data_IF_332455051015
#
_entry.id   IF_332455051015
#
_cell.length_a   1.000
_cell.length_b   1.000
_cell.length_c   1.000
_cell.angle_alpha   90.00
_cell.angle_beta   90.00
_cell.angle_gamma   90.00
#
_symmetry.space_group_name_H-M   'P 1'
#
loop_
_entity.id
_entity.type
_entity.pdbx_description
1 polymer ?
#
# COMPACT_ATOMS: atom_id res chain seq x y z
N UNK A 1 22.77 3.17 18.15
CA UNK A 1 20.94 3.34 18.12
C UNK A 1 20.28 2.12 18.53
N UNK A 2 20.03 2.32 19.49
CA UNK A 2 18.98 0.83 19.95
C UNK A 2 17.70 1.47 19.66
N UNK A 3 16.97 0.68 18.08
CA UNK A 3 16.01 1.09 17.87
C UNK A 3 14.52 0.23 18.55
N UNK A 4 14.16 1.56 19.46
CA UNK A 4 12.98 1.05 20.46
C UNK A 4 11.91 0.73 19.94
N UNK A 5 11.29 -0.17 19.13
CA UNK A 5 10.02 -0.08 18.64
C UNK A 5 8.79 0.50 19.33
N UNK A 6 7.86 1.45 18.76
CA UNK A 6 6.59 1.67 19.72
C UNK A 6 6.27 0.00 20.30
N UNK A 7 5.40 0.53 21.63
CA UNK A 7 4.35 -0.51 21.68
C UNK A 7 3.61 -1.18 20.83
N UNK A 8 3.03 -0.18 19.91
CA UNK A 8 1.95 -0.19 18.97
C UNK A 8 2.91 -1.51 17.99
N UNK A 9 3.84 -1.25 17.73
CA UNK A 9 5.02 -1.54 16.42
C UNK A 9 5.31 -2.98 16.59
N UNK A 10 5.64 -3.49 18.24
CA UNK A 10 5.79 -4.32 18.99
C UNK A 10 4.87 -5.11 19.19
N UNK A 11 3.65 -5.16 19.57
CA UNK A 11 1.86 -5.64 19.74
C UNK A 11 2.09 -6.35 17.61
N UNK A 12 2.06 -5.43 17.25
CA UNK A 12 1.87 -5.54 16.03
C UNK A 12 3.01 -6.76 14.94
N UNK A 13 3.88 -6.56 15.67
CA UNK A 13 5.15 -7.36 15.27
C UNK A 13 4.40 -9.15 15.69
N UNK A 14 4.40 -8.85 17.16
CA UNK A 14 4.09 -10.20 17.85
C UNK A 14 3.20 -10.46 17.14
N UNK A 15 1.52 -10.46 16.90
CA UNK A 15 0.57 -10.54 16.38
C UNK A 15 0.67 -11.39 14.58
N UNK A 16 1.82 -10.76 14.42
CA UNK A 16 2.45 -11.38 12.57
C UNK A 16 3.71 -12.31 13.13
N UNK A 17 4.00 -12.73 14.04
CA UNK A 17 5.09 -13.36 14.59
C UNK A 17 5.26 -14.83 13.70
N UNK A 18 4.43 -15.47 13.28
CA UNK A 18 3.90 -16.63 12.83
C UNK A 18 4.31 -16.17 11.60
N UNK A 19 3.93 -15.40 10.86
CA UNK A 19 4.35 -15.29 9.17
C UNK A 19 5.60 -14.69 9.09
N UNK A 20 6.24 -13.97 9.66
CA UNK A 20 7.39 -13.70 9.87
C UNK A 20 8.39 -15.04 9.88
N UNK A 21 8.34 -15.49 10.86
CA UNK A 21 8.67 -16.99 10.76
C UNK A 21 8.55 -18.20 9.63
N UNK A 22 7.60 -17.93 9.13
CA UNK A 22 6.98 -18.46 8.22
C UNK A 22 7.70 -18.44 6.90
N UNK A 23 8.10 -16.91 6.70
CA UNK A 23 9.24 -16.26 5.65
C UNK A 23 10.42 -16.75 5.64
N UNK A 24 10.75 -16.47 6.86
CA UNK A 24 12.16 -16.87 7.64
C UNK A 24 12.49 -18.60 7.67
N UNK A 25 11.56 -19.38 7.40
CA UNK A 25 12.12 -20.58 7.38
C UNK A 25 11.76 -20.91 5.86
N UNK A 26 11.24 -20.23 5.15
CA UNK A 26 11.04 -20.43 3.58
C UNK A 26 12.14 -20.28 2.34
N UNK A 27 12.95 -18.78 3.57
CA UNK A 27 13.74 -17.85 2.58
C UNK A 27 15.30 -18.96 3.37
N UNK A 28 15.37 -19.99 4.26
CA UNK A 28 16.49 -20.59 4.65
C UNK A 28 16.53 -22.15 3.74
N UNK A 29 15.08 -22.53 3.71
CA UNK A 29 14.83 -23.43 3.28
C UNK A 29 15.08 -23.98 1.77
N UNK A 30 15.39 -22.31 0.70
CA UNK A 30 15.17 -21.96 -0.72
C UNK A 30 16.68 -21.76 -0.78
N UNK A 31 17.50 -21.79 0.20
CA UNK A 31 18.96 -21.57 0.27
C UNK A 31 19.12 -19.86 -0.50
N UNK A 32 18.06 -18.95 -0.10
CA UNK A 32 17.85 -17.65 -0.36
C UNK A 32 18.92 -17.02 0.10
N UNK A 33 19.13 -16.75 1.29
CA UNK A 33 20.25 -16.16 2.13
C UNK A 33 21.39 -16.08 1.61
N UNK A 34 21.73 -17.50 1.50
CA UNK A 34 23.11 -18.22 1.02
C UNK A 34 23.41 -17.39 -0.47
N UNK A 35 22.37 -17.05 -1.00
CA UNK A 35 22.67 -16.86 -2.24
C UNK A 35 23.11 -15.57 -2.86
N UNK A 36 22.86 -14.53 -1.73
CA UNK A 36 22.79 -12.97 -1.32
C UNK A 36 23.62 -12.37 -0.43
N UNK A 37 24.32 -13.85 0.12
CA UNK A 37 25.42 -13.20 1.03
C UNK A 37 26.96 -12.87 0.18
N UNK A 38 26.92 -13.64 -0.60
CA UNK A 38 28.40 -13.13 -2.12
C UNK A 38 27.83 -11.60 -2.47
N UNK A 39 26.89 -10.96 -2.29
CA UNK A 39 26.67 -9.47 -3.20
C UNK A 39 25.47 -9.12 -3.41
N UNK A 40 25.06 -8.32 -4.26
CA UNK A 40 23.66 -7.94 -4.62
C UNK A 40 23.35 -9.04 -5.74
N UNK A 41 22.47 -9.45 -5.95
CA UNK A 41 21.59 -10.12 -6.93
C UNK A 41 20.46 -10.00 -7.39
N UNK A 42 19.89 -9.70 -8.65
CA UNK A 42 18.97 -9.31 -9.20
C UNK A 42 17.74 -10.04 -9.14
N UNK A 43 16.93 -10.00 -9.23
CA UNK A 43 15.23 -10.55 -8.69
C UNK A 43 15.45 -11.41 -10.24
N UNK A 44 15.23 -11.38 -11.37
CA UNK A 44 15.35 -12.20 -12.21
C UNK A 44 16.04 -13.32 -12.35
N UNK A 45 17.39 -12.94 -11.94
CA UNK A 45 18.37 -14.30 -11.90
C UNK A 45 18.04 -15.31 -10.70
N UNK A 46 17.59 -14.67 -9.42
CA UNK A 46 16.96 -15.40 -8.27
C UNK A 46 16.07 -16.19 -8.68
N UNK A 47 14.63 -15.48 -9.31
CA UNK A 47 14.09 -16.45 -9.87
C UNK A 47 14.39 -17.60 -10.88
N UNK A 48 15.23 -17.43 -11.74
CA UNK A 48 15.58 -18.28 -12.74
C UNK A 48 16.37 -19.50 -11.59
N UNK A 49 17.26 -19.05 -10.81
CA UNK A 49 17.90 -20.13 -10.20
C UNK A 49 17.18 -20.50 -9.04
N UNK A 50 15.87 -20.57 -8.43
CA UNK A 50 14.86 -21.33 -7.81
C UNK A 50 13.82 -21.52 -8.13
N UNK A 51 13.71 -21.50 -9.51
CA UNK A 51 12.18 -22.04 -10.63
C UNK A 51 11.27 -21.79 -9.66
N UNK A 52 11.03 -20.30 -9.20
CA UNK A 52 10.30 -19.32 -9.10
C UNK A 52 9.56 -18.34 -9.79
N UNK A 53 8.22 -18.24 -9.29
CA UNK A 53 7.64 -17.11 -10.02
C UNK A 53 7.98 -15.80 -9.56
N UNK A 54 8.51 -14.90 -10.93
CA UNK A 54 9.58 -13.51 -10.61
C UNK A 54 8.63 -12.34 -9.35
N UNK A 55 7.00 -12.09 -9.53
CA UNK A 55 6.04 -11.50 -8.95
C UNK A 55 6.31 -12.19 -7.55
N UNK A 56 5.84 -13.18 -7.54
CA UNK A 56 6.07 -13.81 -5.64
C UNK A 56 7.09 -13.88 -5.24
N UNK A 57 8.06 -13.69 -6.16
CA UNK A 57 9.55 -13.84 -5.52
C UNK A 57 9.67 -12.01 -4.83
N UNK A 58 9.31 -11.33 -5.84
CA UNK A 58 9.78 -10.07 -5.08
C UNK A 58 8.65 -9.58 -4.47
N UNK A 59 7.63 -10.17 -3.82
CA UNK A 59 6.61 -9.55 -3.04
C UNK A 59 6.87 -10.59 -1.17
N UNK A 60 7.56 -11.45 -1.94
CA UNK A 60 8.35 -12.37 -0.68
C UNK A 60 9.64 -11.64 -0.53
N UNK A 61 10.53 -11.22 -1.23
CA UNK A 61 11.77 -10.32 -1.30
C UNK A 61 11.04 -9.48 -0.17
N UNK A 62 9.93 -8.39 -0.64
CA UNK A 62 9.62 -7.21 0.03
C UNK A 62 9.14 -8.06 1.97
N UNK A 63 8.36 -8.97 1.60
CA UNK A 63 8.25 -9.32 3.96
C UNK A 63 9.34 -9.45 3.92
N UNK A 64 10.99 -10.23 3.66
CA UNK A 64 12.11 -9.92 4.11
C UNK A 64 12.81 -8.72 4.40
N UNK A 65 12.83 -7.54 3.62
CA UNK A 65 13.08 -6.54 3.84
C UNK A 65 12.65 -5.53 4.66
N UNK A 66 10.84 -5.73 4.84
CA UNK A 66 10.48 -4.98 5.80
C UNK A 66 10.86 -5.57 7.47
N UNK A 67 11.28 -6.44 7.33
CA UNK A 67 11.55 -7.36 8.69
C UNK A 67 13.31 -6.97 8.46
N UNK A 68 13.89 -5.72 7.87
CA UNK A 68 15.39 -5.20 7.96
C UNK A 68 16.44 -6.09 7.57
N UNK A 69 16.27 -7.37 7.09
CA UNK A 69 17.38 -8.41 6.76
C UNK A 69 17.59 -8.27 5.73
N UNK A 70 16.74 -7.89 4.65
CA UNK A 70 17.67 -7.44 2.91
C UNK A 70 17.73 -6.07 3.31
N UNK A 71 18.67 -5.27 2.12
CA UNK A 71 18.30 -4.27 1.11
C UNK A 71 17.97 -4.13 -0.36
N UNK A 72 17.19 -3.41 -0.81
CA UNK A 72 17.15 -3.61 -2.23
C UNK A 72 17.89 -1.91 -2.97
N UNK A 73 18.08 -2.67 -4.42
CA UNK A 73 18.29 -1.33 -5.08
C UNK A 73 17.26 -1.36 -6.18
N UNK A 74 16.41 -0.57 -6.77
CA UNK A 74 15.25 -0.97 -7.52
C UNK A 74 15.85 -0.04 -8.34
N UNK A 75 15.91 -0.03 -9.79
CA UNK A 75 16.37 0.79 -10.76
C UNK A 75 14.95 0.94 -11.35
N UNK A 76 14.51 2.67 -12.11
CA UNK A 76 13.30 2.55 -12.29
C UNK A 76 12.71 1.74 -12.90
N UNK A 77 11.06 1.71 -12.33
CA UNK A 77 10.18 0.82 -12.82
C UNK A 77 10.55 -0.71 -13.37
N UNK A 78 11.52 -1.34 -13.78
CA UNK A 78 12.01 -2.70 -13.94
C UNK A 78 12.20 -3.00 -12.55
N UNK A 79 10.92 -3.90 -11.90
CA UNK A 79 11.11 -5.34 -10.82
C UNK A 79 12.19 -6.15 -11.39
N UNK A 80 11.97 -6.94 -12.68
CA UNK A 80 13.10 -8.38 -12.75
C UNK A 80 14.52 -7.29 -12.38
N UNK A 81 14.78 -6.16 -12.36
CA UNK A 81 16.47 -5.33 -12.50
C UNK A 81 16.20 -5.35 -11.03
N UNK A 82 15.39 -5.23 -10.31
CA UNK A 82 15.55 -4.51 -8.74
C UNK A 82 16.63 -5.84 -8.21
N UNK A 83 17.63 -5.11 -7.35
CA UNK A 83 18.60 -6.19 -6.65
C UNK A 83 18.71 -6.18 -5.55
N UNK A 84 19.05 -7.25 -4.81
CA UNK A 84 18.53 -7.23 -3.28
C UNK A 84 20.03 -8.42 -2.66
N UNK A 85 20.47 -7.74 -1.24
CA UNK A 85 21.80 -8.18 -1.03
C UNK A 85 21.31 -8.39 0.72
N UNK A 86 22.16 -9.08 1.24
CA UNK A 86 21.29 -8.99 2.99
C UNK A 86 21.96 -8.20 3.66
N UNK A 87 21.33 -8.09 4.80
CA UNK A 87 22.25 -6.88 5.70
C UNK A 87 23.40 -7.46 6.28
N UNK A 88 24.55 -6.72 6.85
CA UNK A 88 25.57 -6.80 7.70
C UNK A 88 25.31 -7.77 8.65
N UNK A 89 26.07 -9.17 9.14
CA UNK A 89 25.78 -9.47 10.61
C UNK A 89 24.47 -10.66 10.58
N UNK A 90 23.72 -10.83 9.42
CA UNK A 90 22.30 -11.33 9.52
C UNK A 90 22.93 -13.19 9.28
N UNK A 91 24.00 -13.22 8.47
CA UNK A 91 24.56 -14.84 8.74
C UNK A 91 24.67 -15.18 10.50
N UNK A 92 25.28 -14.66 10.75
CA UNK A 92 25.38 -14.82 12.62
C UNK A 92 24.16 -14.96 12.64
N UNK A 93 23.53 -13.68 12.71
CA UNK A 93 22.43 -13.92 13.97
C UNK A 93 21.53 -14.79 13.59
N UNK A 94 21.26 -15.32 11.75
CA UNK A 94 20.24 -16.58 11.84
C UNK A 94 20.99 -17.89 12.10
N UNK A 95 22.25 -17.73 12.02
CA UNK A 95 22.73 -19.43 13.23
C UNK A 95 22.35 -18.89 14.39
N UNK A 96 22.76 -18.34 15.01
CA UNK A 96 22.71 -17.82 15.93
C UNK A 96 20.94 -18.23 16.95
N UNK A 97 20.26 -17.53 16.16
CA UNK A 97 18.33 -17.71 16.55
C UNK A 97 18.04 -18.83 16.35
N UNK A 98 18.12 -19.33 14.58
CA UNK A 98 17.18 -20.53 13.95
C UNK A 98 17.83 -21.23 13.33
N UNK A 99 19.37 -21.22 13.98
CA UNK A 99 20.07 -22.75 13.21
C UNK A 99 19.19 -24.04 13.84
N UNK A 100 19.82 -24.91 13.59
CA UNK A 100 19.60 -26.50 13.29
C UNK A 100 19.24 -26.97 14.81
N UNK A 101 20.00 -26.33 15.75
CA UNK A 101 19.86 -26.82 17.33
C UNK A 101 19.67 -25.16 18.05
N UNK A 102 19.05 -24.40 17.27
CA UNK A 102 18.41 -23.24 18.17
C UNK A 102 16.43 -23.55 18.57
N UNK A 103 16.02 -23.32 17.58
CA UNK A 103 14.09 -23.73 17.63
C UNK A 103 14.05 -24.60 16.71
N UNK A 104 12.72 -25.26 17.76
CA UNK A 104 11.80 -26.29 16.49
C UNK A 104 10.90 -25.09 15.80
N UNK A 105 11.19 -25.48 14.42
CA UNK A 105 10.19 -25.04 13.20
C UNK A 105 8.70 -25.09 13.73
N UNK A 106 7.93 -24.72 14.31
CA UNK A 106 6.42 -24.63 14.48
C UNK A 106 5.45 -24.12 13.27
N UNK A 107 5.51 -24.85 11.92
CA UNK A 107 5.16 -24.05 10.83
C UNK A 107 3.27 -25.08 10.71
N UNK A 108 2.91 -25.91 11.82
CA UNK A 108 1.65 -26.51 12.19
C UNK A 108 0.44 -25.04 13.06
N UNK A 109 1.21 -24.93 13.48
CA UNK A 109 0.31 -24.43 14.39
C UNK A 109 -0.86 -23.15 14.19
N UNK A 110 -0.53 -22.74 12.56
CA UNK A 110 -1.37 -21.31 12.14
C UNK A 110 -2.08 -22.31 11.09
N UNK A 111 -2.96 -23.08 10.77
CA UNK A 111 -3.43 -23.62 9.81
C UNK A 111 -4.58 -22.43 8.78
N UNK A 112 -4.61 -21.39 9.33
CA UNK A 112 -5.65 -20.37 9.11
C UNK A 112 -5.15 -19.72 7.74
N UNK A 113 -4.22 -19.97 7.15
CA UNK A 113 -3.48 -19.10 6.15
C UNK A 113 -3.46 -20.17 5.24
N UNK A 114 -3.81 -20.16 3.56
CA UNK A 114 -3.78 -20.43 2.76
C UNK A 114 -2.33 -21.29 1.78
N UNK A 115 -1.70 -20.05 2.34
CA UNK A 115 -0.14 -19.79 2.45
C UNK A 115 0.46 -20.54 3.33
N UNK A 116 0.50 -20.39 4.00
CA UNK A 116 1.09 -20.56 5.56
C UNK A 116 1.60 -22.36 5.72
N UNK A 117 2.83 -22.42 5.91
CA UNK A 117 3.38 -23.42 5.52
C UNK A 117 4.12 -24.01 4.32
N UNK A 118 3.06 -23.02 3.43
CA UNK A 118 2.98 -23.40 2.02
C UNK A 118 3.81 -22.46 0.91
N UNK A 119 4.94 -21.47 1.64
CA UNK A 119 5.09 -20.46 1.21
C UNK A 119 6.12 -20.76 -0.40
N UNK A 120 7.11 -22.13 -0.58
CA UNK A 120 7.83 -22.49 -1.77
C UNK A 120 7.21 -23.10 -2.59
N UNK A 121 5.92 -23.89 -2.75
CA UNK A 121 4.79 -23.93 -3.08
C UNK A 121 4.08 -22.62 -3.82
N UNK A 122 3.28 -21.69 -3.15
CA UNK A 122 3.15 -20.91 -3.84
C UNK A 122 4.39 -19.60 -4.62
N UNK A 123 5.22 -19.81 -4.07
CA UNK A 123 6.04 -19.17 -4.99
C UNK A 123 6.43 -19.71 -6.22
N UNK A 124 6.34 -21.24 -6.54
CA UNK A 124 6.56 -21.87 -7.77
C UNK A 124 5.73 -21.66 -8.60
N UNK A 125 4.27 -21.53 -7.88
CA UNK A 125 2.90 -21.10 -8.99
C UNK A 125 2.01 -22.55 -8.11
N UNK A 126 2.45 -23.32 -7.57
CA UNK A 126 1.58 -24.79 -7.61
C UNK A 126 0.75 -24.48 -6.54
N UNK A 127 0.49 -23.45 -5.43
CA UNK A 127 -0.24 -22.71 -4.76
C UNK A 127 -0.71 -21.35 -4.81
N UNK A 128 -2.16 -21.05 -5.17
CA UNK A 128 -2.51 -19.59 -5.20
C UNK A 128 -3.40 -19.42 -4.25
N UNK A 129 -4.07 -17.91 -3.99
CA UNK A 129 -4.80 -17.16 -3.13
C UNK A 129 -6.37 -18.37 -4.37
N UNK A 130 -7.07 -18.63 -3.61
CA UNK A 130 -8.33 -18.90 -4.15
C UNK A 130 -9.31 -17.62 -4.98
N UNK A 131 -10.41 -17.75 -6.26
CA UNK A 131 -10.93 -16.89 -7.04
C UNK A 131 -11.44 -15.85 -5.68
N UNK A 132 -11.87 -16.68 -4.53
CA UNK A 132 -12.33 -15.19 -3.16
C UNK A 132 -11.63 -14.03 -3.38
N UNK A 133 -10.26 -13.89 -3.91
CA UNK A 133 -9.68 -12.43 -3.89
C UNK A 133 -9.19 -12.40 -5.12
N UNK A 134 -10.11 -12.00 -6.42
CA UNK A 134 -10.22 -11.48 -7.44
C UNK A 134 -9.58 -9.84 -7.17
N UNK A 135 -8.42 -10.03 -7.98
CA UNK A 135 -8.36 -7.98 -7.73
C UNK A 135 -7.81 -8.30 -9.79
N UNK A 136 -8.36 -6.90 -10.43
CA UNK A 136 -9.33 -6.04 -9.72
C UNK A 136 -10.49 -6.88 -9.32
N UNK A 137 -11.73 -6.38 -8.36
CA UNK A 137 -13.04 -7.27 -8.50
C UNK A 137 -13.70 -7.24 -9.97
N UNK A 138 -14.59 -8.71 -10.25
CA UNK A 138 -14.89 -8.83 -11.49
C UNK A 138 -16.26 -8.55 -11.44
N UNK A 139 -17.04 -8.61 -10.20
CA UNK A 139 -17.99 -9.05 -10.12
C UNK A 139 -18.80 -8.12 -8.81
N UNK A 140 -20.26 -7.34 -8.91
CA UNK A 140 -20.42 -6.61 -8.09
C UNK A 140 -20.79 -6.92 -6.95
N UNK A 141 -20.65 -8.38 -5.96
CA UNK A 141 -20.69 -9.16 -4.71
C UNK A 141 -19.07 -8.94 -4.38
N UNK A 142 -18.53 -9.35 -5.05
CA UNK A 142 -17.12 -8.90 -4.77
C UNK A 142 -16.50 -7.74 -4.82
N UNK A 143 -17.04 -6.97 -5.23
CA UNK A 143 -16.43 -5.18 -5.83
C UNK A 143 -17.30 -4.78 -3.94
N UNK A 144 -18.36 -4.97 -3.74
CA UNK A 144 -19.14 -4.59 -2.61
C UNK A 144 -18.15 -4.93 -1.19
N UNK A 145 -17.86 -6.78 -1.39
CA UNK A 145 -17.35 -7.36 -0.41
C UNK A 145 -15.68 -6.46 -0.15
N UNK A 146 -14.79 -6.26 -1.34
CA UNK A 146 -13.49 -5.63 -0.98
C UNK A 146 -13.89 -4.01 -0.57
N UNK A 147 -15.02 -3.48 -0.96
CA UNK A 147 -14.51 -2.11 -0.67
C UNK A 147 -15.27 -1.93 0.86
N UNK A 148 -15.76 -2.77 1.28
CA UNK A 148 -16.34 -2.83 3.02
C UNK A 148 -15.02 -3.44 3.69
N UNK A 149 -14.28 -4.45 3.21
CA UNK A 149 -12.92 -4.27 3.52
C UNK A 149 -11.76 -3.56 3.53
N UNK A 150 -12.00 -2.53 2.48
CA UNK A 150 -11.23 -1.47 2.55
C UNK A 150 -11.37 -0.27 3.83
N UNK A 151 -13.18 0.26 3.45
CA UNK A 151 -13.91 1.24 4.32
C UNK A 151 -13.36 0.59 5.88
N UNK A 152 -13.26 -0.52 6.46
CA UNK A 152 -13.12 -1.04 7.58
C UNK A 152 -11.45 -0.28 8.08
N UNK A 153 -10.92 -0.26 6.97
CA UNK A 153 -9.35 0.18 7.28
C UNK A 153 -8.84 1.46 7.01
N UNK A 154 -9.83 2.17 6.91
CA UNK A 154 -9.73 4.17 7.03
C UNK A 154 -9.92 4.44 8.55
N UNK A 155 -9.85 3.88 9.29
CA UNK A 155 -9.70 5.17 10.75
C UNK A 155 -8.81 5.65 10.96
N UNK A 156 -7.00 5.37 10.94
CA UNK A 156 -6.03 5.83 10.58
C UNK A 156 -6.12 7.50 9.93
N UNK A 157 -6.81 6.74 8.86
CA UNK A 157 -6.71 8.32 7.63
C UNK A 157 -7.63 9.09 7.87
N UNK A 158 -8.70 8.86 8.37
CA UNK A 158 -10.14 9.59 8.80
C UNK A 158 -9.37 10.57 10.28
N UNK A 159 -8.99 9.62 11.44
CA UNK A 159 -8.52 9.87 12.49
C UNK A 159 -7.59 11.79 11.84
N UNK A 160 -6.41 11.39 10.73
CA UNK A 160 -5.47 12.51 10.50
C UNK A 160 -5.75 13.56 10.12
N UNK A 161 -6.65 12.97 9.09
CA UNK A 161 -7.36 14.24 8.25
C UNK A 161 -8.37 15.22 9.09
N UNK A 162 -9.02 14.48 9.55
CA UNK A 162 -10.27 15.27 10.90
C UNK A 162 -9.32 16.03 11.54
N UNK A 163 -8.23 15.87 12.72
CA UNK A 163 -6.97 16.48 13.26
C UNK A 163 -6.55 18.08 12.24
N UNK A 164 -5.93 17.53 10.64
CA UNK A 164 -5.86 18.34 10.02
C UNK A 164 -6.93 19.80 8.98
N UNK A 165 -8.22 18.73 9.51
CA UNK A 165 -9.46 19.64 9.15
C UNK A 165 -9.34 20.85 8.25
N UNK A 166 -9.13 21.58 9.33
CA UNK A 166 -9.10 23.51 9.63
C UNK A 166 -7.75 23.46 8.39
N UNK A 167 -6.48 23.20 8.60
CA UNK A 167 -5.86 23.77 7.26
C UNK A 167 -6.03 23.04 5.86
N UNK A 168 -6.85 21.88 6.01
CA UNK A 168 -7.07 21.06 5.11
C UNK A 168 -8.34 21.81 4.03
N UNK A 169 -9.12 22.17 4.63
CA UNK A 169 -10.39 22.57 3.76
C UNK A 169 -10.85 23.66 4.15
N UNK A 170 -10.32 24.49 4.73
CA UNK A 170 -10.86 26.19 5.03
C UNK A 170 -11.45 26.99 3.95
N UNK A 171 -10.56 26.71 2.84
CA UNK A 171 -10.48 27.49 1.52
C UNK A 171 -10.78 25.95 0.63
N UNK A 172 -11.72 25.15 1.03
CA UNK A 172 -11.84 24.85 -0.56
C UNK A 172 -13.28 24.74 -0.22
N UNK A 173 -13.90 24.01 -1.94
CA UNK A 173 -15.21 23.92 -1.80
C UNK A 173 -15.76 22.36 -2.56
N UNK A 174 -14.79 22.23 -3.59
CA UNK A 174 -14.84 20.73 -4.00
C UNK A 174 -13.78 19.92 -3.99
N UNK A 175 -13.83 18.76 -3.59
CA UNK A 175 -13.03 17.13 -3.16
C UNK A 175 -13.29 16.70 -4.28
N UNK A 176 -12.01 16.03 -5.30
CA UNK A 176 -12.06 14.62 -5.72
C UNK A 176 -11.42 13.39 -5.32
N UNK A 177 -12.17 12.60 -4.60
CA UNK A 177 -11.57 11.87 -4.04
C UNK A 177 -11.78 10.36 -5.02
N UNK A 178 -9.98 10.31 -5.58
CA UNK A 178 -9.97 9.09 -6.54
C UNK A 178 -9.32 7.80 -5.51
N UNK A 179 -10.33 7.20 -6.64
CA UNK A 179 -10.63 6.18 -5.90
C UNK A 179 -11.35 5.63 -4.48
N UNK A 180 -11.90 6.36 -3.99
CA UNK A 180 -12.39 6.64 -3.21
C UNK A 180 -13.51 6.08 -2.32
N UNK A 181 -13.27 4.81 -3.12
CA UNK A 181 -14.16 3.42 -2.11
C UNK A 181 -16.01 3.81 -2.22
N UNK A 182 -16.59 3.29 -1.09
CA UNK A 182 -17.65 3.38 -0.79
C UNK A 182 -18.28 4.54 -0.40
N UNK A 183 -17.24 5.85 -0.39
CA UNK A 183 -17.73 6.73 -0.23
C UNK A 183 -17.26 7.04 1.42
N UNK A 184 -16.95 6.37 2.10
CA UNK A 184 -16.54 6.27 3.68
C UNK A 184 -15.92 7.79 4.30
N UNK A 185 -14.52 7.70 3.44
CA UNK A 185 -13.46 8.87 3.51
C UNK A 185 -14.42 9.80 3.48
N UNK A 186 -14.97 10.28 2.14
CA UNK A 186 -15.59 11.59 2.13
C UNK A 186 -16.42 11.94 2.82
N UNK A 187 -17.73 10.83 3.20
CA UNK A 187 -18.59 11.26 4.09
C UNK A 187 -17.96 11.71 5.62
N UNK A 188 -17.44 11.24 5.62
CA UNK A 188 -16.38 11.69 7.38
C UNK A 188 -15.72 13.10 6.94
N UNK A 189 -15.37 13.72 6.15
CA UNK A 189 -14.87 14.94 5.54
C UNK A 189 -16.03 15.95 5.71
N UNK A 190 -17.13 15.53 5.22
CA UNK A 190 -18.59 16.39 5.06
C UNK A 190 -19.21 16.28 6.02
N UNK A 191 -19.11 15.56 7.28
CA UNK A 191 -19.09 15.34 8.56
C UNK A 191 -19.58 17.19 9.32
N UNK A 192 -17.47 17.22 8.77
CA UNK A 192 -16.79 18.69 9.85
C UNK A 192 -16.47 19.21 8.86
N UNK A 193 -17.21 19.36 7.59
CA UNK A 193 -16.79 20.35 6.73
C UNK A 193 -18.04 20.71 5.75
N UNK A 194 -18.78 21.86 6.37
CA UNK A 194 -20.49 22.05 5.58
C UNK A 194 -20.45 22.79 4.38
N UNK A 195 -18.95 23.51 4.08
CA UNK A 195 -19.06 24.42 2.94
C UNK A 195 -18.43 23.17 1.90
N UNK A 196 -17.60 22.09 1.99
CA UNK A 196 -17.44 20.94 0.88
C UNK A 196 -18.03 20.30 0.13
N UNK A 197 -18.42 20.17 -0.90
CA UNK A 197 -18.40 19.39 -1.59
C UNK A 197 -17.77 17.88 -2.26
N UNK A 198 -18.11 16.49 -1.96
CA UNK A 198 -16.82 15.79 -2.45
C UNK A 198 -17.35 15.00 -3.44
N UNK A 199 -16.79 14.17 -4.60
CA UNK A 199 -17.36 13.44 -5.38
C UNK A 199 -16.55 12.48 -5.69
N UNK A 200 -17.16 11.19 -5.51
CA UNK A 200 -16.01 9.87 -5.46
C UNK A 200 -16.00 9.15 -6.71
N UNK A 201 -14.13 9.70 -7.27
CA UNK A 201 -14.06 9.02 -8.49
C UNK A 201 -13.23 7.81 -8.68
N UNK A 202 -14.49 6.49 -9.05
CA UNK A 202 -14.08 5.61 -9.15
C UNK A 202 -14.75 4.65 -10.25
N UNK A 203 -14.80 3.20 -10.40
CA UNK A 203 -15.39 2.37 -11.52
C UNK A 203 -16.50 2.59 -10.88
N UNK A 204 -17.21 2.14 -12.35
CA UNK A 204 -18.73 2.58 -12.12
C UNK A 204 -19.64 1.56 -11.62
N UNK A 205 -19.16 0.41 -11.00
CA UNK A 205 -19.73 -0.68 -10.13
C UNK A 205 -19.46 -0.61 -8.96
N UNK A 206 -19.23 0.58 -8.39
CA UNK A 206 -18.98 1.38 -7.35
C UNK A 206 -20.15 2.04 -6.68
N UNK A 207 -21.15 2.71 -7.65
CA UNK A 207 -22.03 3.41 -7.76
C UNK A 207 -23.11 4.03 -6.70
N UNK A 208 -23.65 2.04 -6.06
CA UNK A 208 -24.41 2.00 -5.76
C UNK A 208 -23.90 1.88 -4.31
N UNK A 209 -22.61 1.80 -3.88
CA UNK A 209 -22.18 1.83 -2.61
C UNK A 209 -22.11 3.55 -2.22
N UNK A 210 -21.45 3.84 -3.17
CA UNK A 210 -21.46 5.50 -2.61
C UNK A 210 -22.72 6.11 -2.62
N UNK A 211 -23.88 5.56 -3.29
CA UNK A 211 -25.07 6.38 -2.80
C UNK A 211 -26.10 5.62 -1.61
N UNK A 212 -25.15 4.50 -1.24
CA UNK A 212 -25.53 3.97 0.03
C UNK A 212 -25.03 4.44 0.97
N UNK A 213 -23.53 5.11 1.16
CA UNK A 213 -23.09 5.70 2.13
C UNK A 213 -23.85 7.41 2.23
N UNK A 214 -23.63 7.66 1.09
CA UNK A 214 -24.51 8.86 1.02
C UNK A 214 -25.79 9.45 1.74
N UNK A 215 -26.67 8.24 1.29
CA UNK A 215 -28.25 8.57 2.14
C UNK A 215 -27.75 8.27 3.65
N UNK A 216 -26.92 7.13 4.06
CA UNK A 216 -27.00 6.75 5.39
C UNK A 216 -26.49 7.72 6.17
N UNK A 217 -25.52 8.45 5.60
CA UNK A 217 -24.60 9.59 6.25
C UNK A 217 -25.54 11.15 6.15
N UNK A 218 -26.24 11.30 5.63
CA UNK A 218 -27.31 12.21 4.80
C UNK A 218 -26.44 13.38 4.22
N UNK A 219 -25.63 12.91 3.54
CA UNK A 219 -25.13 14.02 2.52
C UNK A 219 -25.62 13.84 0.88
N UNK A 220 -27.28 14.02 0.70
CA UNK A 220 -27.34 14.12 -0.59
C UNK A 220 -27.39 14.69 -1.37
N UNK A 221 -27.15 15.92 -1.03
CA UNK A 221 -26.19 17.38 -1.50
C UNK A 221 -25.02 17.75 -1.96
N UNK A 222 -24.37 16.87 -1.50
CA UNK A 222 -22.75 17.12 -1.28
C UNK A 222 -22.06 15.93 -1.23
N UNK A 223 -22.97 15.12 -1.05
CA UNK A 223 -21.65 13.55 -1.69
C UNK A 223 -22.16 13.08 -3.27
N UNK A 224 -21.21 13.26 -4.43
CA UNK A 224 -21.52 12.57 -5.63
C UNK A 224 -20.77 11.91 -5.84
N UNK A 225 -20.57 11.38 -7.14
CA UNK A 225 -19.84 9.92 -7.74
C UNK A 225 -20.12 10.55 -9.56
N UNK A 226 -18.39 9.96 -9.73
CA UNK A 226 -18.22 10.19 -11.20
C UNK A 226 -17.69 9.13 -11.61
N UNK A 227 -17.98 8.26 -12.41
CA UNK A 227 -17.73 6.96 -13.01
C UNK A 227 -16.45 6.73 -13.86
N UNK A 228 -15.77 6.29 -14.16
CA UNK A 228 -14.36 6.45 -14.97
C UNK A 228 -13.40 5.31 -14.40
N UNK A 229 -12.60 4.91 -15.65
CA UNK A 229 -11.45 4.20 -15.30
C UNK A 229 -10.26 5.21 -15.33
N UNK A 230 -9.34 5.55 -14.42
CA UNK A 230 -7.82 6.46 -14.52
C UNK A 230 -7.09 5.94 -15.62
N UNK A 231 -7.23 4.61 -16.20
CA UNK A 231 -6.11 4.11 -16.80
C UNK A 231 -6.72 4.87 -18.45
N UNK A 232 -7.88 4.64 -18.21
CA UNK A 232 -8.44 4.97 -19.73
C UNK A 232 -8.98 6.33 -20.04
N UNK A 233 -9.34 6.70 -18.62
CA UNK A 233 -10.08 8.59 -18.84
C UNK A 233 -9.43 9.48 -18.42
N UNK A 234 -9.33 10.84 -18.55
CA UNK A 234 -8.57 11.49 -17.72
C UNK A 234 -9.51 12.16 -16.50
N UNK A 235 -9.21 12.24 -15.32
CA UNK A 235 -9.63 13.17 -14.33
C UNK A 235 -10.35 14.07 -14.66
N UNK A 236 -11.30 13.76 -14.01
CA UNK A 236 -12.69 15.35 -14.41
C UNK A 236 -11.53 16.65 -13.49
N UNK A 237 -12.05 17.85 -14.42
CA UNK A 237 -11.97 18.80 -13.81
C UNK A 237 -12.81 19.91 -12.75
N UNK A 238 -12.57 21.32 -12.22
CA UNK A 238 -13.42 21.67 -11.66
C UNK A 238 -13.04 21.56 -9.98
N UNK A 239 -12.61 20.61 -9.33
CA UNK A 239 -12.22 20.68 -8.32
C UNK A 239 -10.86 21.88 -7.91
N UNK A 240 -10.72 22.08 -6.64
CA UNK A 240 -9.72 22.68 -5.89
C UNK A 240 -9.29 21.64 -5.04
N UNK A 241 -9.97 20.52 -4.57
CA UNK A 241 -8.50 19.16 -3.64
C UNK A 241 -9.02 18.23 -4.52
N UNK A 242 -8.35 17.46 -4.53
CA UNK A 242 -7.97 16.00 -5.06
C UNK A 242 -7.41 14.79 -3.51
N UNK A 243 -7.71 13.73 -3.74
CA UNK A 243 -7.29 12.97 -2.93
C UNK A 243 -6.77 11.49 -3.77
N UNK A 244 -5.67 11.20 -3.20
CA UNK A 244 -5.34 9.78 -3.16
C UNK A 244 -5.06 8.97 -1.86
N UNK A 245 -6.11 7.87 -1.36
CA UNK A 245 -6.08 7.33 -0.04
C UNK A 245 -5.88 5.93 -0.34
N UNK A 246 -5.08 5.41 0.03
CA UNK A 246 -4.73 3.85 -0.51
C UNK A 246 -5.01 3.42 -1.57
N UNK A 247 -4.11 4.00 -2.78
CA UNK A 247 -4.79 4.08 -3.97
C UNK A 247 -2.68 3.39 -4.64
N UNK A 248 -2.04 4.87 -4.80
CA UNK A 248 -1.10 5.23 -5.06
C UNK A 248 -0.25 3.91 -5.27
N UNK A 249 -0.44 3.16 -4.08
CA UNK A 249 0.68 2.24 -3.50
C UNK A 249 -0.20 0.94 -4.34
N UNK A 250 -1.38 0.29 -4.99
CA UNK A 250 -1.22 -0.10 -5.96
C UNK A 250 -0.71 -0.50 -6.85
N UNK A 251 -0.15 0.12 -7.61
CA UNK A 251 0.59 0.38 -9.03
C UNK A 251 1.97 0.46 -8.62
N UNK A 252 2.63 0.16 -9.87
CA UNK A 252 3.78 0.39 -10.59
C UNK A 252 4.24 2.27 -10.30
N UNK A 253 5.66 2.34 -9.66
CA UNK A 253 5.88 3.59 -10.09
C UNK A 253 5.87 5.27 -11.64
N UNK A 254 5.78 3.87 -12.52
CA UNK A 254 5.15 4.52 -13.56
C UNK A 254 3.80 5.37 -13.43
N UNK A 255 2.83 4.10 -13.14
CA UNK A 255 1.29 4.43 -12.96
C UNK A 255 1.08 5.80 -11.56
N UNK A 256 1.89 5.45 -11.14
CA UNK A 256 1.31 6.33 -9.62
C UNK A 256 2.33 7.42 -10.35
N UNK A 257 3.38 7.81 -10.87
CA UNK A 257 3.54 8.97 -11.78
C UNK A 257 2.49 9.53 -12.73
N UNK A 258 1.97 8.65 -13.39
CA UNK A 258 1.00 9.10 -14.53
C UNK A 258 -0.50 9.98 -13.64
N UNK A 259 -0.90 9.23 -12.68
CA UNK A 259 -1.66 9.65 -11.91
C UNK A 259 -1.75 10.58 -10.95
N UNK A 260 -0.36 11.42 -10.86
CA UNK A 260 -0.42 12.32 -10.06
C UNK A 260 0.00 13.42 -11.00
N UNK A 261 0.41 13.27 -12.09
CA UNK A 261 0.66 14.09 -13.49
C UNK A 261 -1.25 14.27 -14.06
N UNK A 262 -2.05 13.28 -14.05
CA UNK A 262 -3.37 13.59 -14.40
C UNK A 262 -4.19 14.59 -13.11
N UNK A 263 -3.86 14.14 -12.21
CA UNK A 263 -4.50 15.15 -10.91
C UNK A 263 -3.92 16.58 -11.07
N UNK A 264 -2.48 16.37 -11.48
CA UNK A 264 -1.63 18.05 -11.41
C UNK A 264 -2.76 18.55 -12.58
N UNK A 265 -3.17 17.82 -13.89
CA UNK A 265 -3.67 18.47 -14.89
C UNK A 265 -5.25 18.64 -14.99
N UNK A 266 -5.87 17.97 -13.82
CA UNK A 266 -7.12 17.95 -13.25
C UNK A 266 -7.59 19.65 -12.21
N UNK A 267 -6.53 19.63 -11.53
CA UNK A 267 -6.72 20.33 -10.15
C UNK A 267 -6.65 22.00 -10.77
N UNK A 268 -7.69 22.98 -10.08
CA UNK A 268 -7.87 23.76 -10.69
C UNK A 268 -6.17 24.87 -10.00
N UNK A 269 -5.66 25.91 -10.65
CA UNK A 269 -4.56 26.61 -9.88
C UNK A 269 -5.03 26.97 -8.12
N UNK A 270 -4.06 26.76 -7.89
CA UNK A 270 -3.82 26.66 -6.03
C UNK A 270 -4.50 25.71 -5.49
N UNK A 271 -4.80 24.39 -6.30
CA UNK A 271 -5.56 23.17 -5.72
C UNK A 271 -4.75 22.50 -4.98
N UNK A 272 -5.32 21.93 -4.03
CA UNK A 272 -4.39 21.05 -3.14
C UNK A 272 -4.34 19.47 -3.30
N UNK A 273 -3.27 18.90 -3.66
CA UNK A 273 -3.24 17.06 -3.13
C UNK A 273 -3.37 17.00 -2.04
N UNK A 274 -3.65 15.78 -1.73
CA UNK A 274 -3.56 14.82 -0.84
C UNK A 274 -3.32 13.53 -0.83
N UNK A 275 -2.01 13.11 -0.53
CA UNK A 275 -1.74 11.23 -0.87
C UNK A 275 -2.00 10.88 0.80
N UNK A 276 -2.45 9.66 1.01
CA UNK A 276 -2.61 9.29 2.70
C UNK A 276 -2.32 7.44 2.27
N UNK A 277 -1.47 7.43 2.78
CA UNK A 277 -1.33 5.88 2.89
C UNK A 277 -0.64 5.16 4.08
N UNK A 278 -0.27 3.87 3.98
CA UNK A 278 0.32 3.35 5.30
C UNK A 278 1.66 3.41 4.96
N UNK A 279 2.84 4.84 4.61
CA UNK A 279 3.98 5.15 4.11
C UNK A 279 4.78 4.00 5.29
N UNK A 280 5.62 3.17 4.73
CA UNK A 280 6.52 2.60 4.99
C UNK A 280 7.34 3.48 5.91
N UNK A 281 7.61 2.97 7.28
CA UNK A 281 8.38 3.32 8.85
C UNK A 281 8.90 2.37 9.44
N UNK A 282 10.00 2.27 9.89
CA UNK A 282 10.87 1.50 10.45
C UNK A 282 9.34 1.55 11.98
N UNK A 283 8.86 2.03 12.39
CA UNK A 283 7.63 1.68 13.70
C UNK A 283 6.66 0.75 12.62
N UNK A 284 6.51 0.86 11.93
CA UNK A 284 5.42 0.12 10.68
C UNK A 284 5.57 -0.96 9.97
N UNK A 285 7.37 -1.80 10.60
CA UNK A 285 7.49 -3.08 9.60
C UNK A 285 6.59 -4.11 9.74
N UNK A 286 5.76 -4.30 11.12
CA UNK A 286 4.92 -5.85 11.22
C UNK A 286 3.26 -5.58 9.34
N UNK A 287 3.23 -4.35 9.60
CA UNK A 287 2.35 -4.20 8.54
C UNK A 287 2.48 -4.09 7.25
N UNK A 288 3.82 -3.22 6.83
CA UNK A 288 4.57 -3.85 5.71
C UNK A 288 4.40 -4.89 5.39
N UNK A 289 5.42 -6.22 6.38
CA UNK A 289 5.19 -7.40 6.45
C UNK A 289 3.81 -8.04 5.86
N UNK A 290 2.81 -7.89 7.05
CA UNK A 290 1.41 -7.83 6.49
C UNK A 290 1.39 -7.94 5.07
N UNK A 291 1.44 -6.77 4.36
CA UNK A 291 0.75 -6.54 3.13
C UNK A 291 1.76 -6.86 2.32
N UNK A 292 2.34 -7.45 2.21
CA UNK A 292 3.45 -8.31 1.21
C UNK A 292 3.41 -9.61 1.26
N UNK A 293 3.34 -10.46 2.78
CA UNK A 293 2.59 -11.62 2.65
C UNK A 293 1.10 -11.60 2.14
N UNK A 294 0.19 -11.43 2.51
CA UNK A 294 -1.08 -11.53 2.28
C UNK A 294 -1.12 -11.46 0.32
N UNK A 295 0.17 -10.74 0.14
CA UNK A 295 -0.20 -10.76 -1.77
C UNK A 295 1.08 -11.21 -2.38
N UNK A 296 1.46 -12.33 -1.57
CA UNK A 296 2.31 -13.39 -2.42
C UNK A 296 1.72 -14.30 -3.35
N UNK A 297 -0.08 -15.19 -2.93
CA UNK A 297 -0.16 -15.74 -4.06
C UNK A 297 -1.23 -14.36 -5.04
N UNK A 298 -1.07 -13.60 -5.07
CA UNK A 298 -1.96 -12.50 -5.60
C UNK A 298 -0.92 -11.89 -7.55
N UNK A 299 -1.09 -12.74 -8.17
CA UNK A 299 -0.38 -12.67 -9.24
C UNK A 299 -0.42 -11.11 -10.29
N UNK A 300 -1.85 -10.72 -10.27
CA UNK A 300 -2.11 -9.65 -11.09
C UNK A 300 -1.61 -8.21 -9.81
N UNK A 301 -1.39 -7.93 -8.58
CA UNK A 301 -0.73 -7.61 -7.78
C UNK A 301 0.33 -7.02 -7.50
N UNK A 302 0.77 -5.57 -8.18
CA UNK A 302 2.39 -5.05 -7.59
C UNK A 302 2.34 -4.17 -6.66
N UNK A 303 1.44 -4.36 -5.86
CA UNK A 303 1.56 -3.78 -4.82
C UNK A 303 2.16 -3.36 -4.19
N UNK A 304 2.65 -2.02 -3.87
CA UNK A 304 3.64 -2.07 -2.37
C UNK A 304 3.59 -0.39 -1.83
N UNK A 305 3.73 -1.16 -0.28
CA UNK A 305 4.33 0.34 0.29
C UNK A 305 5.34 1.29 0.08
N UNK A 306 5.28 2.68 0.21
CA UNK A 306 6.29 3.25 0.26
C UNK A 306 6.22 3.95 0.62
N UNK A 307 8.01 4.70 1.12
CA UNK A 307 7.82 5.85 1.93
C UNK A 307 7.19 7.13 1.73
N UNK A 308 6.72 8.09 3.02
CA UNK A 308 6.52 9.47 2.40
C UNK A 308 7.62 10.14 1.60
N UNK A 309 8.71 10.08 1.77
CA UNK A 309 9.77 10.63 0.87
C UNK A 309 9.96 10.11 -0.90
N UNK A 310 9.06 9.44 -1.21
CA UNK A 310 8.54 9.01 -2.80
C UNK A 310 7.47 10.25 -3.13
N UNK A 311 6.67 9.95 -2.33
CA UNK A 311 4.95 10.63 -2.42
C UNK A 311 5.91 12.44 -2.72
N UNK A 312 6.80 12.74 -1.92
CA UNK A 312 7.16 14.03 -1.83
C UNK A 312 7.94 14.82 -2.48
N UNK A 313 9.15 13.39 -3.20
CA UNK A 313 9.62 13.79 -4.15
C UNK A 313 9.01 13.67 -5.78
N UNK A 314 7.89 12.99 -5.91
CA UNK A 314 6.97 12.73 -7.04
C UNK A 314 6.54 13.83 -7.39
N UNK A 315 5.88 14.85 -5.90
CA UNK A 315 5.01 15.71 -6.04
C UNK A 315 5.85 16.66 -6.69
N UNK A 316 7.05 17.32 -5.75
CA UNK A 316 7.79 18.18 -6.36
C UNK A 316 8.41 18.06 -7.81
N UNK A 317 8.81 17.07 -8.58
CA UNK A 317 9.01 16.77 -9.79
C UNK A 317 8.06 16.77 -10.99
N UNK A 318 6.69 16.24 -10.44
CA UNK A 318 5.38 17.16 -11.38
C UNK A 318 5.03 18.40 -11.48
N UNK A 319 5.99 18.95 -10.50
CA UNK A 319 5.53 20.57 -10.29
C UNK A 319 4.42 21.30 -9.38
N UNK A 320 4.10 20.31 -8.32
CA UNK A 320 3.33 20.63 -7.41
C UNK A 320 4.22 21.66 -5.88
N UNK A 321 4.24 22.54 -5.63
CA UNK A 321 4.73 23.19 -4.72
C UNK A 321 4.39 23.23 -2.72
N UNK A 322 4.99 24.12 -1.87
CA UNK A 322 4.76 23.62 -0.81
C UNK A 322 4.32 22.75 0.14
N UNK A 323 5.20 21.12 -0.42
CA UNK A 323 5.06 19.79 -0.72
C UNK A 323 5.80 19.68 1.41
N UNK A 324 4.52 18.79 1.64
CA UNK A 324 4.55 18.87 3.18
C UNK A 324 4.14 17.60 4.11
N UNK A 325 4.60 17.27 4.71
CA UNK A 325 4.52 16.13 5.60
C UNK A 325 3.72 16.22 6.63
N UNK A 326 1.82 15.83 6.72
CA UNK A 326 1.39 16.31 8.48
C UNK A 326 1.29 14.85 9.09
N UNK A 327 1.67 15.27 10.27
CA UNK A 327 2.01 13.72 11.29
C UNK A 327 0.69 13.45 11.80
N UNK A 328 0.39 12.44 12.07
CA UNK A 328 -0.79 11.58 11.89
C UNK A 328 -0.62 9.97 12.73
N UNK A 329 -1.96 9.17 12.47
CA UNK A 329 -2.06 7.96 12.82
C UNK A 329 -1.27 7.17 11.47
N UNK A 330 -1.95 7.84 10.02
CA UNK A 330 -1.16 7.62 9.07
C UNK A 330 -0.62 9.23 8.85
N UNK A 331 0.51 9.49 8.03
CA UNK A 331 0.63 10.95 7.69
C UNK A 331 0.10 11.37 6.59
N UNK A 332 0.19 12.38 6.05
CA UNK A 332 -0.52 12.73 5.00
C UNK A 332 0.76 13.60 4.21
N UNK A 333 0.56 12.97 3.17
CA UNK A 333 1.57 14.22 1.74
C UNK A 333 0.93 15.22 1.46
N UNK A 334 0.86 16.36 1.56
CA UNK A 334 0.16 17.41 1.08
C UNK A 334 0.85 18.32 0.03
N UNK A 335 0.60 18.76 -0.96
CA UNK A 335 1.28 19.79 -1.75
C UNK A 335 0.20 20.68 -2.55
N UNK A 336 0.48 21.90 -3.27
CA UNK A 336 -0.37 22.46 -3.88
C UNK A 336 0.27 22.72 -5.11
N UNK A 337 -1.21 22.84 -6.32
CA UNK A 337 -0.64 23.34 -7.50
C UNK A 337 -0.32 24.67 -7.82
N UNK A 338 0.70 25.66 -8.29
CA UNK A 338 1.08 26.63 -8.53
C UNK A 338 -0.17 27.51 -8.97
N UNK A 339 -0.56 28.91 -8.67
CA UNK A 339 -1.73 29.69 -9.04
C UNK A 339 -1.61 30.30 -10.57
N UNK A 340 0.06 30.18 -11.08
CA UNK A 340 0.18 30.47 -12.61
C UNK A 340 1.09 29.65 -13.19
#
# INVERSE_FOLDING_TARGET
MTVTLSPRALMSLLVNGPKAMDVLHTALDLGLLDALEAGPVRLDALATRFGVLPLRLYKFLDCIESLGLLTRDEPDDDIGATSYRTVSGLRDAVNAVVGPDATERDRDRYPWRQLHGRLAESLRGEVSIDDGFAWPPKTAEQTAEFERSMALGLGPAIETVRRHSGRLWSDRHRLLDVGGGDGTLAAHILDTTPQLRADVYNLPAVAPLVAATRDARGHADRLGFVGGDFFTDPLPRGYDALSFVRVLHDWPNAVARELVQQAYAALEPGGLILICEEFRTPDRLAMQFFWSYFLIGVDSSVSRLREADYYTKLLTEVGFQDVTVLPGTWELVTAYKPTR
#
